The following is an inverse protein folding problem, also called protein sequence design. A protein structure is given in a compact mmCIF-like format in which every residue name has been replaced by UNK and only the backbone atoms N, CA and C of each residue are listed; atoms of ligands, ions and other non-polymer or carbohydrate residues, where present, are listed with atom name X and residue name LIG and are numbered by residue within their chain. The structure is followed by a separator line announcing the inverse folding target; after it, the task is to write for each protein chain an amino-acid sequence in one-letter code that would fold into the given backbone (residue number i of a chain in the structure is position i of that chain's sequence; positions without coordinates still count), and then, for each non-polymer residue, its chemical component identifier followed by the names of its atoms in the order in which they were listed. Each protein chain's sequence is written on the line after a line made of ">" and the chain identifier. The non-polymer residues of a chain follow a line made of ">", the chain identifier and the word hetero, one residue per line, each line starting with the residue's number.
data_IF_617964766938
#
_entry.id   IF_617964766938
#
_cell.length_a   1.000
_cell.length_b   1.000
_cell.length_c   1.000
_cell.angle_alpha   90.00
_cell.angle_beta   90.00
_cell.angle_gamma   90.00
#
_symmetry.space_group_name_H-M   'P 1'
#
loop_
_entity.id
_entity.type
_entity.pdbx_description
1 polymer ?
#
# COMPACT_ATOMS: atom_id res chain seq x y z
N UNK A 1 -19.64 -9.52 2.70
CA UNK A 1 -18.74 -9.83 3.46
C UNK A 1 -17.36 -8.48 3.02
N UNK A 2 -16.50 -7.83 3.81
CA UNK A 2 -15.83 -6.85 3.49
C UNK A 2 -14.43 -7.74 3.55
N UNK A 3 -14.55 -8.81 2.15
CA UNK A 3 -13.30 -9.25 1.82
C UNK A 3 -11.89 -8.17 1.66
N UNK A 4 -11.41 -7.96 2.24
CA UNK A 4 -10.09 -7.29 2.46
C UNK A 4 -9.42 -7.04 4.08
N UNK A 5 -8.32 -7.01 4.39
CA UNK A 5 -7.32 -6.75 5.42
C UNK A 5 -7.44 -5.65 5.71
N UNK A 6 -6.82 -4.59 5.51
CA UNK A 6 -7.52 -2.94 5.55
C UNK A 6 -7.33 -2.26 4.43
N UNK A 7 -7.73 -0.62 4.59
CA UNK A 7 -7.82 0.29 3.66
C UNK A 7 -7.67 1.65 4.21
N UNK A 8 -6.79 2.31 3.61
CA UNK A 8 -6.92 3.72 3.81
C UNK A 8 -8.51 4.67 3.21
N UNK A 9 -9.25 5.42 3.70
CA UNK A 9 -9.71 6.31 3.56
C UNK A 9 -9.17 7.55 3.34
N UNK A 10 -10.58 8.25 2.04
CA UNK A 10 -10.19 9.32 2.17
C UNK A 10 -10.72 10.72 2.85
N UNK A 11 -11.12 9.83 4.05
CA UNK A 11 -11.27 10.97 5.51
C UNK A 11 -10.31 10.74 6.26
N UNK A 12 -9.41 10.26 5.72
CA UNK A 12 -8.09 9.88 6.84
C UNK A 12 -8.30 8.97 7.96
N UNK A 13 -8.86 8.19 7.36
CA UNK A 13 -9.16 6.82 8.39
C UNK A 13 -8.35 5.95 7.90
N UNK A 14 -8.28 4.62 8.68
CA UNK A 14 -7.83 3.04 8.13
C UNK A 14 -9.57 2.50 8.51
N UNK A 15 -9.83 1.35 7.34
CA UNK A 15 -10.76 0.74 7.70
C UNK A 15 -10.42 -1.00 7.49
N UNK A 16 -10.19 -1.72 8.49
CA UNK A 16 -10.28 -2.80 8.66
C UNK A 16 -11.44 -3.39 8.43
N UNK A 17 -10.72 -4.87 7.73
CA UNK A 17 -12.09 -6.14 6.96
C UNK A 17 -12.17 -7.23 7.39
N UNK A 18 -12.91 -8.08 7.34
CA UNK A 18 -13.14 -9.16 7.77
C UNK A 18 -11.88 -10.20 7.64
N UNK A 19 -10.65 -10.03 6.50
CA UNK A 19 -9.62 -10.95 6.59
C UNK A 19 -8.53 -10.53 7.70
N UNK A 20 -8.79 -9.04 8.32
CA UNK A 20 -7.39 -8.55 9.18
C UNK A 20 -7.64 -10.19 10.45
N UNK A 21 -8.34 -10.27 11.36
CA UNK A 21 -8.72 -11.61 11.82
C UNK A 21 -7.77 -13.08 11.58
N UNK A 22 -7.47 -13.31 10.20
CA UNK A 22 -6.66 -14.46 9.32
C UNK A 22 -4.93 -13.72 9.92
N UNK A 23 -4.80 -12.41 10.47
CA UNK A 23 -3.14 -11.77 10.48
C UNK A 23 -2.76 -12.25 11.79
N UNK A 24 -1.36 -12.46 11.75
CA UNK A 24 -1.00 -12.42 13.34
C UNK A 24 -0.71 -11.09 13.86
N UNK A 25 -0.90 -10.92 15.17
CA UNK A 25 -1.01 -9.44 15.68
C UNK A 25 0.39 -8.34 14.74
N UNK A 26 1.91 -8.81 14.65
CA UNK A 26 2.94 -8.31 13.90
C UNK A 26 2.23 -8.04 12.57
N UNK A 27 1.57 -8.99 11.66
CA UNK A 27 0.83 -8.79 10.78
C UNK A 27 0.19 -7.33 10.43
N UNK A 28 -0.92 -7.34 11.54
CA UNK A 28 -1.71 -6.44 11.87
C UNK A 28 -1.40 -5.58 11.74
N UNK A 29 -0.39 -5.02 12.95
CA UNK A 29 0.14 -3.83 13.07
C UNK A 29 1.05 -3.56 11.84
N UNK A 30 1.66 -4.29 11.12
CA UNK A 30 2.40 -4.12 9.48
C UNK A 30 1.42 -3.27 8.64
N UNK A 31 0.57 -4.09 8.58
CA UNK A 31 -0.75 -4.12 7.36
C UNK A 31 -1.08 -2.31 7.78
N UNK A 32 -1.77 -2.41 9.23
CA UNK A 32 -2.21 -1.52 9.53
C UNK A 32 -1.33 0.06 9.28
N UNK A 33 0.10 0.18 9.78
CA UNK A 33 0.87 0.95 9.90
C UNK A 33 1.33 1.34 7.80
N UNK A 34 1.05 0.44 7.48
CA UNK A 34 1.49 0.76 5.50
C UNK A 34 0.17 1.44 5.15
N UNK A 35 -1.28 1.22 5.58
CA UNK A 35 -2.54 1.51 5.37
C UNK A 35 -2.19 3.32 5.66
N UNK A 36 -1.18 3.44 6.60
CA UNK A 36 -1.38 4.91 7.47
C UNK A 36 -0.62 5.50 6.42
N UNK A 37 1.09 4.92 5.78
CA UNK A 37 1.75 5.13 5.27
C UNK A 37 1.17 5.97 4.16
N UNK A 38 -0.19 5.25 3.41
CA UNK A 38 -1.07 6.00 2.09
C UNK A 38 -1.55 7.40 2.71
N UNK A 39 -2.28 7.28 4.23
CA UNK A 39 -2.69 8.93 4.76
C UNK A 39 -1.48 9.90 4.89
N UNK A 40 -0.24 9.23 5.79
CA UNK A 40 1.03 10.12 6.07
C UNK A 40 1.29 10.92 4.56
N UNK A 41 1.07 10.53 3.80
CA UNK A 41 1.87 10.72 2.36
C UNK A 41 0.57 11.41 1.58
N UNK A 42 -0.73 11.45 1.79
CA UNK A 42 -1.68 12.19 0.96
C UNK A 42 -1.85 11.48 -0.26
N UNK A 43 -1.46 10.07 -0.42
CA UNK A 43 -2.02 8.95 -1.55
C UNK A 43 -3.21 9.54 -1.97
N UNK A 44 -4.55 9.31 -1.83
CA UNK A 44 -5.46 9.50 -2.10
C UNK A 44 -6.17 10.57 -2.71
N UNK A 45 -5.17 11.87 -2.28
CA UNK A 45 -5.24 13.22 -3.04
C UNK A 45 -4.73 13.58 -3.92
N UNK A 46 -3.64 12.80 -3.99
CA UNK A 46 -2.72 12.80 -5.20
C UNK A 46 -3.28 12.23 -6.36
N UNK A 47 -3.87 10.77 -6.06
CA UNK A 47 -4.60 10.48 -6.94
C UNK A 47 -5.65 10.67 -7.49
N UNK A 48 -6.19 11.76 -6.50
CA UNK A 48 -7.67 12.35 -7.25
C UNK A 48 -7.32 13.52 -8.01
N UNK A 49 -6.40 14.27 -7.85
CA UNK A 49 -5.53 15.95 -8.30
C UNK A 49 -5.26 14.91 -9.83
N UNK A 50 -5.43 13.72 -10.44
CA UNK A 50 -4.96 13.43 -11.67
C UNK A 50 -6.21 13.20 -12.68
N UNK A 51 -7.19 12.93 -11.69
CA UNK A 51 -8.58 12.45 -12.45
C UNK A 51 -9.35 13.58 -12.28
N UNK A 52 -9.52 14.91 -11.25
CA UNK A 52 -9.65 16.19 -11.71
C UNK A 52 -9.11 17.38 -12.30
N UNK A 53 -8.05 16.99 -12.93
CA UNK A 53 -6.78 17.30 -13.52
C UNK A 53 -7.26 16.80 -15.09
N UNK A 54 -8.11 15.72 -15.61
CA UNK A 54 -8.01 15.02 -16.37
C UNK A 54 -6.28 14.41 -16.91
N UNK A 55 -5.66 14.89 -16.32
CA UNK A 55 -4.43 14.17 -16.06
C UNK A 55 -3.85 12.47 -16.90
N UNK A 56 -4.83 12.20 -16.32
CA UNK A 56 -4.67 10.45 -16.09
C UNK A 56 -5.13 9.96 -17.67
N UNK A 57 -6.18 10.82 -18.00
CA UNK A 57 -6.34 10.54 -19.92
C UNK A 57 -5.22 10.71 -21.12
N UNK A 58 -4.10 11.90 -20.53
CA UNK A 58 -3.19 12.16 -21.20
C UNK A 58 -1.78 11.98 -21.14
N UNK A 59 -1.89 11.29 -19.80
CA UNK A 59 -0.25 10.50 -19.22
C UNK A 59 -0.84 9.76 -18.18
N UNK A 60 -1.50 8.17 -18.53
CA UNK A 60 -1.81 6.68 -18.29
C UNK A 60 -0.79 6.47 -17.07
N UNK A 61 0.63 6.33 -17.97
CA UNK A 61 1.80 5.39 -17.58
C UNK A 61 2.44 6.37 -16.60
N UNK A 62 1.75 7.57 -16.33
CA UNK A 62 2.72 8.39 -15.51
C UNK A 62 1.95 8.12 -14.29
N UNK A 63 0.51 8.07 -14.51
CA UNK A 63 -0.22 7.82 -13.09
C UNK A 63 0.36 6.32 -13.06
N UNK A 64 0.06 5.34 -13.64
CA UNK A 64 0.76 3.79 -12.90
C UNK A 64 2.11 4.25 -12.32
N UNK A 65 3.30 4.61 -12.80
CA UNK A 65 3.90 4.77 -12.07
C UNK A 65 4.25 5.69 -10.91
N UNK A 66 3.15 6.58 -10.63
CA UNK A 66 3.21 7.40 -9.54
C UNK A 66 2.46 6.23 -8.63
N UNK A 67 1.31 5.99 -8.67
CA UNK A 67 0.28 4.98 -8.01
C UNK A 67 1.55 3.84 -7.57
N UNK A 68 2.67 3.20 -8.52
CA UNK A 68 4.00 2.01 -8.10
C UNK A 68 4.76 2.62 -7.04
N UNK A 69 4.91 3.91 -6.80
CA UNK A 69 5.85 4.71 -5.90
C UNK A 69 5.35 4.85 -4.41
N UNK A 70 4.29 4.64 -4.62
CA UNK A 70 2.98 5.18 -3.41
C UNK A 70 3.31 4.04 -2.62
N UNK A 71 2.47 3.04 -3.11
CA UNK A 71 3.23 1.56 -2.54
C UNK A 71 4.19 1.43 -1.94
N UNK A 72 5.63 1.87 -2.28
CA UNK A 72 6.71 1.59 -2.04
C UNK A 72 7.09 2.81 -0.91
N UNK A 73 6.83 4.51 -0.77
CA UNK A 73 6.51 4.97 0.50
C UNK A 73 5.55 4.36 1.42
N UNK A 74 4.59 3.91 0.97
CA UNK A 74 3.98 3.49 2.18
C UNK A 74 4.70 1.90 2.75
N UNK A 75 5.32 1.29 1.90
CA UNK A 75 6.61 -0.06 2.56
C UNK A 75 7.35 1.19 3.29
N UNK A 76 7.83 1.91 3.38
CA UNK A 76 8.95 2.66 3.90
C UNK A 76 8.97 3.27 5.03
N UNK A 77 6.99 3.81 4.91
CA UNK A 77 6.94 4.17 6.30
C UNK A 77 6.73 3.11 7.04
N UNK A 78 5.98 2.39 6.98
CA UNK A 78 5.72 0.70 7.65
C UNK A 78 6.99 0.11 8.63
N UNK A 79 8.70 0.41 7.42
CA UNK A 79 9.34 0.09 7.66
C UNK A 79 9.79 0.96 9.02
N UNK A 80 9.80 2.33 8.72
CA UNK A 80 10.07 3.67 10.18
C UNK A 80 9.89 3.30 11.13
N UNK A 81 8.66 2.76 11.36
CA UNK A 81 7.06 2.59 12.25
C UNK A 81 7.57 1.07 13.24
N UNK A 82 9.21 0.31 12.26
CA UNK A 82 9.38 -0.75 13.07
C UNK A 82 8.67 -2.06 12.69
N UNK A 83 8.01 -1.93 11.85
CA UNK A 83 6.97 -3.18 11.36
C UNK A 83 7.12 -3.71 9.72
N UNK A 84 8.75 -3.78 9.28
CA UNK A 84 9.50 -4.14 8.30
C UNK A 84 9.12 -5.62 8.06
N UNK A 85 9.31 -6.53 9.15
CA UNK A 85 9.22 -7.72 9.49
C UNK A 85 7.94 -8.29 9.22
N UNK A 86 6.89 -7.85 9.66
CA UNK A 86 5.67 -8.13 9.82
C UNK A 86 5.04 -7.88 8.28
N UNK A 87 5.27 -7.00 7.64
CA UNK A 87 5.32 -6.44 5.91
C UNK A 87 5.70 -7.67 5.34
N UNK A 88 6.79 -7.81 5.26
CA UNK A 88 7.18 -9.25 4.81
C UNK A 88 6.63 -9.84 4.42
N UNK A 89 6.53 -10.96 5.81
CA UNK A 89 5.39 -12.15 6.07
C UNK A 89 4.31 -11.63 5.55
N UNK A 90 3.18 -11.02 6.05
CA UNK A 90 1.94 -10.63 5.13
C UNK A 90 2.44 -10.43 3.78
N UNK A 91 3.13 -10.07 2.97
CA UNK A 91 3.21 -10.03 1.73
C UNK A 91 3.79 -11.31 1.02
N UNK A 92 4.17 -12.21 1.64
CA UNK A 92 4.92 -13.09 1.25
C UNK A 92 3.62 -14.55 1.16
N UNK A 93 2.61 -14.41 2.10
CA UNK A 93 1.44 -14.95 2.54
C UNK A 93 0.42 -14.62 1.50
N UNK A 94 0.28 -13.36 1.25
CA UNK A 94 -0.56 -12.58 0.53
C UNK A 94 -0.85 -11.92 -0.56
N UNK A 95 0.45 -11.45 -0.60
CA UNK A 95 0.77 -10.13 -1.72
C UNK A 95 1.04 -11.01 -2.93
N UNK A 96 0.22 -10.46 -4.18
CA UNK A 96 0.32 -10.83 -5.30
C UNK A 96 1.23 -10.84 -5.89
N UNK A 97 1.65 -12.52 -6.78
CA UNK A 97 2.97 -12.61 -7.25
C UNK A 97 3.03 -12.01 -8.77
N UNK A 98 1.53 -11.80 -9.27
CA UNK A 98 1.25 -11.10 -10.84
C UNK A 98 1.53 -9.47 -10.41
N UNK A 99 2.06 -9.18 -11.17
CA UNK A 99 2.48 -7.74 -11.85
C UNK A 99 0.79 -7.02 -12.25
N UNK A 100 -0.20 -6.24 -11.22
CA UNK A 100 -1.08 -5.46 -10.90
C UNK A 100 -0.78 -4.00 -11.90
N UNK A 101 -1.73 -4.07 -12.60
CA UNK A 101 -1.21 -1.98 -13.16
C UNK A 101 -1.39 -1.13 -11.99
N UNK A 102 -0.77 -0.44 -11.77
CA UNK A 102 -0.51 0.62 -10.79
C UNK A 102 0.02 0.20 -9.37
N UNK A 103 0.52 -1.26 -9.46
CA UNK A 103 0.88 -1.85 -8.39
C UNK A 103 2.51 -2.26 -8.20
N UNK A 104 3.19 -2.01 -7.69
CA UNK A 104 4.29 -3.33 -7.65
C UNK A 104 4.38 -4.04 -7.70
N UNK A 105 5.90 -4.96 -8.72
CA UNK A 105 5.22 -6.79 -8.10
C UNK A 105 6.14 -6.74 -6.80
N UNK A 106 5.61 -7.87 -6.49
CA UNK A 106 5.61 -8.49 -5.20
C UNK A 106 7.11 -8.46 -4.89
N UNK A 107 8.00 -8.45 -5.74
CA UNK A 107 9.40 -8.45 -5.89
C UNK A 107 10.35 -7.72 -5.46
N UNK A 108 9.76 -6.23 -6.18
CA UNK A 108 10.14 -4.53 -6.14
C UNK A 108 9.78 -4.56 -4.51
N UNK A 109 8.60 -5.21 -4.29
CA UNK A 109 8.21 -4.53 -2.64
C UNK A 109 9.40 -5.04 -1.51
N UNK A 110 9.17 -6.51 -1.97
CA UNK A 110 10.24 -7.23 -0.90
C UNK A 110 11.62 -6.50 -0.88
N UNK A 111 12.27 -6.23 -2.39
CA UNK A 111 13.64 -5.80 -2.11
C UNK A 111 13.87 -4.29 -1.36
N UNK A 112 12.90 -3.92 -1.10
CA UNK A 112 12.51 -2.81 -0.77
C UNK A 112 12.74 -2.64 0.80
N UNK A 113 12.10 -3.69 1.04
CA UNK A 113 12.34 -4.07 2.26
C UNK A 113 13.24 -4.64 3.15
N UNK A 114 14.06 -5.28 2.10
CA UNK A 114 15.90 -5.94 2.27
C UNK A 114 16.56 -4.63 2.48
N UNK A 115 16.36 -3.42 2.24
CA UNK A 115 17.59 -2.17 1.90
C UNK A 115 18.04 -1.53 2.72
N UNK A 116 17.96 -2.28 4.40
CA UNK A 116 18.12 -1.84 5.89
C UNK A 116 18.93 -2.64 6.76
#
# INVERSE_FOLDING_TARGET
>A
MKNFFARATPWHTVQTGDLMGHLTSSEQAAVIAHERGHLAHWHAEKRLMWFLTLAVFWNWHGFLKMCERQELEADGYAISCGHGRGLRMFLIKHGSRRKHLGYPCLHKRLEALDVR
#
